data_IF_567132824945
#
_entry.id   IF_567132824945
#
_cell.length_a   1.000
_cell.length_b   1.000
_cell.length_c   1.000
_cell.angle_alpha   90.00
_cell.angle_beta   90.00
_cell.angle_gamma   90.00
#
_symmetry.space_group_name_H-M   'P 1'
#
loop_
_entity.id
_entity.type
_entity.pdbx_description
1 polymer ?
#
# COMPACT_ATOMS: atom_id res chain seq x y z
N UNK A 1 -1.05 -10.94 15.03
CA UNK A 1 -0.74 -11.50 13.66
C UNK A 1 0.42 -11.95 13.52
N UNK A 2 0.51 -13.66 13.18
CA UNK A 2 1.43 -14.60 13.04
C UNK A 2 1.94 -13.84 11.68
N UNK A 3 3.26 -13.47 11.71
CA UNK A 3 4.50 -13.13 11.37
C UNK A 3 5.12 -14.43 10.77
N UNK A 4 4.25 -14.89 9.45
CA UNK A 4 5.39 -15.86 8.46
C UNK A 4 6.45 -15.42 7.71
N UNK A 5 7.39 -15.60 7.42
CA UNK A 5 8.00 -15.58 6.01
C UNK A 5 7.30 -15.93 4.83
N UNK A 6 7.41 -14.83 3.73
CA UNK A 6 6.86 -15.53 2.53
C UNK A 6 7.11 -16.38 1.71
N UNK A 7 8.27 -17.40 1.98
CA UNK A 7 8.62 -18.36 1.82
C UNK A 7 7.61 -19.24 2.24
N UNK A 8 7.42 -19.64 3.38
CA UNK A 8 6.11 -20.49 3.66
C UNK A 8 4.70 -20.21 2.85
N UNK A 9 4.52 -18.79 2.44
CA UNK A 9 3.05 -18.73 1.48
C UNK A 9 3.27 -19.17 0.78
N UNK A 10 4.59 -19.45 0.01
CA UNK A 10 4.63 -19.76 -1.30
C UNK A 10 4.76 -21.76 -1.37
N UNK A 11 5.19 -21.98 -0.38
CA UNK A 11 4.81 -23.59 -0.03
C UNK A 11 3.29 -24.21 0.40
N UNK A 12 2.75 -23.27 1.00
CA UNK A 12 1.35 -22.98 0.81
C UNK A 12 0.88 -23.37 -0.13
N UNK A 13 0.95 -21.87 -0.68
CA UNK A 13 0.27 -22.26 -2.62
C UNK A 13 0.64 -23.47 -3.23
N UNK A 14 2.19 -23.55 -3.45
CA UNK A 14 2.61 -23.89 -4.46
C UNK A 14 2.67 -25.48 -4.81
N UNK A 15 3.27 -25.98 -3.24
CA UNK A 15 3.25 -27.61 -2.53
C UNK A 15 2.37 -28.01 -2.48
N UNK A 16 1.53 -27.60 -0.82
CA UNK A 16 0.10 -27.71 -0.33
C UNK A 16 -0.91 -27.60 -0.99
N UNK A 17 -0.91 -26.87 -2.47
CA UNK A 17 -2.43 -26.29 -2.99
C UNK A 17 -3.34 -25.73 -2.55
N UNK A 18 -3.00 -25.11 -1.52
CA UNK A 18 -4.14 -23.50 -1.14
C UNK A 18 -4.09 -22.95 -2.21
N UNK A 19 -5.40 -22.50 -2.45
CA UNK A 19 -5.75 -21.54 -3.97
C UNK A 19 -6.24 -20.08 -2.86
N UNK A 20 -6.42 -20.27 -1.34
CA UNK A 20 -7.07 -19.46 -1.23
C UNK A 20 -5.92 -18.64 0.55
N UNK A 21 -5.99 -17.32 0.32
CA UNK A 21 -5.13 -17.00 1.83
C UNK A 21 -6.00 -15.71 2.24
N UNK A 22 -5.95 -15.76 3.77
CA UNK A 22 -6.74 -14.73 4.99
C UNK A 22 -5.93 -13.48 5.06
N UNK A 23 -5.86 -12.89 4.07
CA UNK A 23 -5.15 -11.12 4.63
C UNK A 23 -5.64 -10.99 5.99
N UNK A 24 -6.69 -10.68 6.36
CA UNK A 24 -7.02 -10.18 7.48
C UNK A 24 -5.56 -10.72 8.83
N UNK A 25 -4.99 -11.69 8.42
CA UNK A 25 -4.21 -11.63 9.48
C UNK A 25 -2.84 -11.65 9.45
N UNK A 26 -2.35 -11.16 7.82
CA UNK A 26 -1.47 -11.11 7.38
C UNK A 26 -1.11 -9.16 7.78
N UNK A 27 0.23 -8.99 7.64
CA UNK A 27 0.80 -7.48 8.08
C UNK A 27 0.64 -6.93 6.54
N UNK A 28 0.58 -5.14 6.18
CA UNK A 28 -0.02 -4.67 5.02
C UNK A 28 1.34 -5.54 4.42
N UNK A 29 2.32 -5.16 4.94
CA UNK A 29 3.78 -5.18 3.28
C UNK A 29 3.91 -6.66 3.26
N UNK A 30 3.31 -7.90 3.99
CA UNK A 30 2.87 -8.74 3.32
C UNK A 30 1.64 -9.48 2.54
N UNK A 31 0.96 -8.40 2.72
CA UNK A 31 -0.47 -8.14 1.87
C UNK A 31 -0.16 -7.63 0.38
N UNK A 32 0.61 -6.74 0.54
CA UNK A 32 1.12 -5.86 -0.75
C UNK A 32 1.73 -7.54 -1.83
N UNK A 33 2.94 -8.00 -0.63
CA UNK A 33 4.09 -9.01 -1.40
C UNK A 33 3.01 -10.56 -1.91
N UNK A 34 1.88 -10.78 -1.06
CA UNK A 34 1.25 -11.94 -1.55
C UNK A 34 0.22 -11.37 -2.84
N UNK A 35 -0.53 -10.28 -3.23
CA UNK A 35 -0.87 -9.95 -4.34
C UNK A 35 0.05 -9.64 -5.58
N UNK A 36 0.80 -8.74 -5.28
CA UNK A 36 1.63 -8.25 -6.26
C UNK A 36 2.22 -9.41 -7.35
N UNK A 37 2.69 -10.51 -6.44
CA UNK A 37 3.83 -11.64 -6.69
C UNK A 37 2.33 -13.05 -7.53
N UNK A 38 1.15 -12.55 -7.63
CA UNK A 38 -0.08 -13.65 -7.35
C UNK A 38 0.45 -15.08 -6.82
N UNK A 39 0.48 -15.11 -5.53
CA UNK A 39 0.96 -16.24 -4.74
C UNK A 39 -0.27 -16.86 -4.12
N UNK A 40 -1.45 -16.46 -4.60
CA UNK A 40 -2.88 -17.44 -4.43
C UNK A 40 -3.89 -16.67 -5.19
N UNK A 41 -4.32 -17.86 -6.09
CA UNK A 41 -5.60 -17.26 -6.32
C UNK A 41 -6.33 -16.36 -6.04
N UNK A 42 -7.07 -16.60 -4.84
CA UNK A 42 -7.62 -15.78 -3.95
C UNK A 42 -7.64 -15.61 -2.71
N UNK A 43 -8.17 -14.13 -2.26
CA UNK A 43 -8.16 -13.38 -0.88
C UNK A 43 -9.14 -12.78 0.08
N UNK A 44 -9.12 -13.74 1.06
CA UNK A 44 -10.33 -13.58 2.16
C UNK A 44 -9.91 -11.99 2.63
N UNK A 45 -10.73 -11.19 2.32
CA UNK A 45 -10.01 -9.28 2.97
C UNK A 45 -11.09 -9.41 4.16
N UNK A 46 -12.21 -10.04 4.50
CA UNK A 46 -13.38 -10.12 5.05
C UNK A 46 -14.29 -8.69 4.57
N UNK A 47 -15.11 -8.93 4.84
CA UNK A 47 -16.32 -8.09 5.12
C UNK A 47 -16.03 -6.63 5.00
N UNK A 48 -16.46 -5.62 4.55
CA UNK A 48 -16.63 -4.36 5.01
C UNK A 48 -18.29 -3.72 4.23
N UNK A 49 -18.39 -2.40 4.96
CA UNK A 49 -19.70 -1.91 4.16
C UNK A 49 -19.11 -0.95 3.43
N UNK A 50 -19.30 -0.78 1.98
CA UNK A 50 -19.00 0.01 1.28
C UNK A 50 -19.66 1.45 1.76
N UNK A 51 -18.62 2.85 1.21
CA UNK A 51 -18.39 3.47 1.73
C UNK A 51 -18.86 4.53 0.26
N UNK A 52 -19.68 4.74 -0.30
CA UNK A 52 -20.56 5.55 -1.39
C UNK A 52 -19.45 7.40 -1.29
N UNK A 53 -19.58 7.57 -2.71
CA UNK A 53 -19.19 9.46 -2.12
C UNK A 53 -18.56 9.64 -1.65
N UNK A 54 -17.05 8.82 -1.27
CA UNK A 54 -16.07 9.46 -0.15
C UNK A 54 -15.26 10.40 -0.66
N UNK A 55 -14.63 10.87 0.04
CA UNK A 55 -14.03 12.69 -0.02
C UNK A 55 -12.86 11.86 -0.07
N UNK A 56 -11.74 12.14 -0.97
CA UNK A 56 -10.32 11.83 -1.04
C UNK A 56 -9.77 13.44 -1.43
N UNK A 57 -9.15 13.56 -0.47
CA UNK A 57 -7.75 14.47 -0.47
C UNK A 57 -6.37 14.37 -0.98
N UNK A 58 -5.73 15.28 -1.90
CA UNK A 58 -4.11 14.42 -2.48
C UNK A 58 -3.48 15.59 -2.23
N UNK A 59 -2.43 15.66 -1.41
CA UNK A 59 -1.51 16.18 -1.49
C UNK A 59 -0.28 15.96 -1.46
N UNK A 60 0.43 17.07 -2.43
CA UNK A 60 1.80 16.66 -2.99
C UNK A 60 3.02 17.48 -2.46
N UNK A 61 4.13 16.80 -2.07
CA UNK A 61 5.27 17.59 -1.89
C UNK A 61 6.41 17.26 -2.40
N UNK A 62 7.59 18.02 -2.36
CA UNK A 62 8.89 17.59 -2.76
C UNK A 62 8.65 17.00 -4.63
N UNK A 63 7.77 17.63 -5.54
CA UNK A 63 8.07 17.52 -6.88
C UNK A 63 8.94 18.15 -7.76
N UNK A 64 9.49 19.36 -7.27
CA UNK A 64 10.72 20.37 -8.09
C UNK A 64 11.66 19.34 -8.04
N UNK A 65 11.90 18.03 -7.68
CA UNK A 65 13.08 17.71 -8.01
C UNK A 65 12.92 16.48 -8.72
N UNK A 66 14.18 16.36 -10.00
CA UNK A 66 14.22 15.17 -10.66
C UNK A 66 14.52 13.68 -9.43
N UNK A 67 14.07 12.87 -9.80
CA UNK A 67 14.53 11.71 -8.72
C UNK A 67 13.64 10.43 -9.56
N UNK A 68 14.11 9.37 -9.10
CA UNK A 68 13.96 8.26 -9.68
C UNK A 68 12.88 7.43 -8.72
N UNK A 69 12.49 8.17 -7.12
CA UNK A 69 11.67 7.85 -6.30
C UNK A 69 10.82 8.24 -5.95
N UNK A 70 9.81 8.05 -5.51
CA UNK A 70 8.39 8.94 -5.05
C UNK A 70 8.30 7.73 -3.52
N UNK A 71 7.52 8.74 -2.93
CA UNK A 71 7.14 8.12 -1.25
C UNK A 71 5.52 8.42 -2.18
N UNK A 72 4.58 7.13 -1.65
CA UNK A 72 2.88 7.63 -1.53
C UNK A 72 2.65 6.73 0.01
N UNK A 73 1.90 7.78 0.39
CA UNK A 73 1.13 7.74 1.61
C UNK A 73 -0.29 7.31 1.27
N UNK A 74 -0.77 6.64 1.92
CA UNK A 74 -2.08 5.81 2.40
C UNK A 74 -2.78 6.11 2.95
N UNK A 75 -3.63 7.29 3.42
CA UNK A 75 -4.47 6.89 4.77
C UNK A 75 -5.78 6.61 4.23
N UNK A 76 -6.12 5.57 5.17
CA UNK A 76 -7.34 4.97 4.84
C UNK A 76 -7.96 4.82 6.55
N UNK A 77 -7.92 3.92 7.31
CA UNK A 77 -7.99 3.45 8.75
C UNK A 77 -7.44 4.71 9.76
N UNK A 78 -6.27 4.62 9.56
CA UNK A 78 -5.72 5.88 10.44
C UNK A 78 -5.17 7.20 10.00
N UNK A 79 -5.63 8.54 10.16
CA UNK A 79 -4.63 9.21 9.34
C UNK A 79 -3.48 9.53 9.56
N UNK A 80 -2.46 9.67 8.43
CA UNK A 80 -1.17 9.91 8.09
C UNK A 80 -0.77 11.53 7.90
N UNK A 81 0.38 11.42 8.20
CA UNK A 81 1.25 12.77 8.05
C UNK A 81 2.69 12.46 7.70
N UNK A 82 2.89 13.89 7.12
CA UNK A 82 4.48 13.42 6.16
C UNK A 82 5.67 13.68 7.88
N UNK A 83 5.09 13.92 9.25
CA UNK A 83 6.25 13.97 10.07
C UNK A 83 6.53 12.24 9.90
N UNK A 84 5.22 11.63 10.26
CA UNK A 84 5.50 9.95 10.22
C UNK A 84 6.66 9.21 9.44
N UNK A 85 7.03 9.75 7.82
CA UNK A 85 8.06 9.46 7.08
C UNK A 85 9.71 9.41 7.91
N UNK A 86 10.12 8.26 7.51
CA UNK A 86 11.95 8.03 7.82
C UNK A 86 12.68 9.00 7.54
N UNK A 87 13.52 9.81 8.55
CA UNK A 87 13.91 11.26 8.11
C UNK A 87 14.61 11.47 6.46
N UNK A 88 15.38 9.97 6.45
CA UNK A 88 15.61 9.62 4.97
C UNK A 88 14.85 9.42 4.20
N UNK A 89 13.89 9.78 3.82
CA UNK A 89 12.55 9.88 2.82
C UNK A 89 11.70 11.13 3.26
N UNK A 90 12.12 12.25 4.61
CA UNK A 90 11.70 13.39 4.39
C UNK A 90 11.56 14.05 2.74
N UNK A 91 12.58 14.12 2.07
CA UNK A 91 13.28 14.99 1.07
C UNK A 91 12.54 14.75 -0.25
N UNK A 92 12.01 13.20 -0.30
CA UNK A 92 11.94 12.30 -1.56
C UNK A 92 10.20 12.88 -1.84
N UNK A 93 10.31 13.38 -3.13
CA UNK A 93 8.33 13.42 -3.85
C UNK A 93 7.74 12.60 -2.96
N UNK A 94 6.60 13.00 -2.59
CA UNK A 94 5.69 12.46 -1.48
C UNK A 94 4.43 13.20 -1.92
N UNK A 95 3.65 11.73 -2.66
CA UNK A 95 2.28 11.91 -2.32
C UNK A 95 1.27 11.70 -1.38
N UNK A 96 0.37 12.40 -0.34
CA UNK A 96 -0.22 11.84 0.10
C UNK A 96 -1.92 11.89 -0.29
N UNK A 97 -2.28 10.63 0.07
CA UNK A 97 -3.80 10.39 -0.32
C UNK A 97 -4.66 10.08 0.72
N UNK A 98 -5.53 10.94 1.18
CA UNK A 98 -6.09 10.13 2.27
C UNK A 98 -8.00 10.60 1.89
N UNK A 99 -8.32 9.32 2.61
CA UNK A 99 -9.67 9.54 3.29
C UNK A 99 -10.32 10.52 4.35
N UNK A 100 -11.12 11.59 3.81
CA UNK A 100 -11.33 12.41 4.64
C UNK A 100 -12.63 12.08 5.46
N UNK A 101 -12.26 11.07 6.82
CA UNK A 101 -12.92 10.60 7.72
C UNK A 101 -12.64 11.46 8.79
N UNK A 102 -12.81 12.47 9.34
CA UNK A 102 -12.43 13.13 10.36
C UNK A 102 -12.90 12.39 12.14
N UNK A 103 -13.76 11.64 11.80
CA UNK A 103 -14.78 11.14 13.22
C UNK A 103 -15.04 9.75 12.99
N UNK A 104 -14.40 9.09 12.00
CA UNK A 104 -14.80 7.30 11.73
C UNK A 104 -13.77 6.58 12.02
N UNK A 105 -13.53 5.83 12.71
CA UNK A 105 -12.69 4.34 13.09
C UNK A 105 -13.16 3.79 12.38
N UNK A 106 -14.68 3.73 11.33
CA UNK A 106 -14.75 2.36 10.83
C UNK A 106 -14.33 2.02 9.41
N UNK A 107 -13.85 0.63 9.38
CA UNK A 107 -12.85 0.48 8.43
C UNK A 107 -14.20 -0.02 6.47
N UNK A 108 -14.12 0.89 5.75
CA UNK A 108 -14.58 0.84 5.00
C UNK A 108 -13.97 0.23 3.58
N UNK A 109 -15.18 -0.51 2.89
CA UNK A 109 -14.66 -0.58 1.55
C UNK A 109 -14.99 1.03 0.68
N UNK A 110 -13.65 1.60 0.32
CA UNK A 110 -13.57 2.47 -0.46
C UNK A 110 -12.98 2.32 -2.13
N UNK A 111 -14.25 2.57 -2.99
CA UNK A 111 -13.59 2.43 -4.38
C UNK A 111 -13.46 3.52 -4.97
N UNK A 112 -13.64 4.63 -4.43
CA UNK A 112 -12.78 6.21 -4.44
C UNK A 112 -11.54 5.80 -4.22
N UNK A 113 -11.21 5.46 -3.09
CA UNK A 113 -9.82 5.60 -2.54
C UNK A 113 -8.96 5.00 -3.63
N UNK A 114 -9.14 3.89 -4.13
CA UNK A 114 -8.58 2.93 -4.76
C UNK A 114 -8.68 3.32 -6.16
N UNK A 115 -9.66 4.20 -6.56
CA UNK A 115 -9.98 4.81 -8.08
C UNK A 115 -8.39 6.34 -7.96
N UNK A 116 -8.93 7.08 -7.19
CA UNK A 116 -7.74 7.94 -6.47
C UNK A 116 -6.50 7.90 -6.53
N UNK A 117 -5.48 6.53 -5.76
CA UNK A 117 -5.00 5.76 -6.48
C UNK A 117 -4.12 5.22 -7.36
N UNK A 118 -4.81 4.83 -7.56
CA UNK A 118 -4.81 4.53 -9.12
C UNK A 118 -4.77 5.59 -10.17
N UNK A 119 -5.27 6.49 -10.31
CA UNK A 119 -5.29 7.74 -11.38
C UNK A 119 -4.16 8.42 -10.62
N UNK A 120 -3.27 8.76 -9.28
CA UNK A 120 -2.34 9.42 -8.98
C UNK A 120 -1.00 8.39 -9.32
N UNK A 121 -1.10 7.44 -9.35
CA UNK A 121 0.05 6.54 -9.39
C UNK A 121 0.53 6.00 -10.91
N UNK A 122 -0.32 6.27 -11.69
CA UNK A 122 -0.85 6.31 -13.09
C UNK A 122 -0.07 7.54 -13.63
N UNK A 123 -0.46 8.52 -13.45
CA UNK A 123 -0.14 10.10 -13.41
C UNK A 123 1.61 10.53 -12.73
N UNK A 124 2.38 9.49 -12.73
CA UNK A 124 3.95 9.74 -12.15
C UNK A 124 4.75 9.84 -13.13
N UNK A 125 5.89 10.63 -13.14
CA UNK A 125 6.81 10.63 -14.37
C UNK A 125 7.17 8.68 -14.71
N UNK A 126 7.53 9.18 -16.06
CA UNK A 126 7.64 7.45 -16.24
C UNK A 126 9.76 7.59 -15.62
N UNK A 127 9.88 8.58 -15.59
CA UNK A 127 11.64 8.39 -14.46
C UNK A 127 11.53 7.76 -13.29
N UNK A 128 10.05 8.01 -12.75
CA UNK A 128 9.83 6.98 -11.24
C UNK A 128 9.88 5.38 -11.71
N UNK A 129 10.95 4.76 -10.38
CA UNK A 129 11.26 3.72 -10.66
C UNK A 129 11.17 2.92 -9.89
N UNK A 130 11.60 3.76 -8.02
CA UNK A 130 11.13 2.92 -7.25
C UNK A 130 10.40 3.30 -6.22
N UNK A 131 9.13 3.05 -5.66
CA UNK A 131 8.07 3.50 -5.32
C UNK A 131 8.00 3.10 -3.42
N UNK A 132 8.01 3.56 -2.67
CA UNK A 132 7.82 3.57 -1.43
C UNK A 132 6.28 3.68 -0.59
N UNK A 133 5.69 2.87 -0.53
CA UNK A 133 4.40 2.60 -0.10
C UNK A 133 4.23 2.52 1.88
N UNK A 134 3.31 3.72 2.05
CA UNK A 134 3.36 4.07 3.89
C UNK A 134 1.63 4.04 3.88
N UNK A 135 1.26 2.67 4.48
CA UNK A 135 -0.75 2.37 3.87
C UNK A 135 -1.24 2.41 5.30
N UNK A 136 -2.22 2.92 5.61
CA UNK A 136 -2.92 2.45 6.97
C UNK A 136 -4.79 1.62 6.61
N UNK A 137 -4.46 1.43 5.00
CA UNK A 137 -5.49 0.21 4.37
C UNK A 137 -5.74 -0.72 5.31
N UNK A 138 -7.23 -1.16 4.92
CA UNK A 138 -7.40 -2.46 5.64
C UNK A 138 -7.37 -3.38 4.54
N UNK A 139 -7.68 -4.90 4.36
CA UNK A 139 -7.06 -5.65 3.85
C UNK A 139 -7.41 -5.75 2.07
N UNK A 140 -9.01 -5.52 2.11
CA UNK A 140 -9.95 -5.48 1.10
C UNK A 140 -9.24 -4.08 -0.25
N UNK A 141 -8.98 -2.62 0.88
CA UNK A 141 -8.47 -1.61 0.12
C UNK A 141 -6.91 -2.06 -0.35
N UNK A 142 -6.70 -2.81 0.65
CA UNK A 142 -4.86 -3.28 0.43
C UNK A 142 -5.09 -4.03 -0.96
N UNK A 143 -5.90 -4.82 -0.98
CA UNK A 143 -5.38 -5.97 -2.41
C UNK A 143 -5.97 -5.40 -3.73
N UNK A 144 -7.11 -4.52 -2.97
CA UNK A 144 -7.85 -3.67 -4.47
C UNK A 144 -6.53 -2.62 -5.19
N UNK A 145 -5.90 -1.92 -4.27
CA UNK A 145 -5.06 -1.21 -4.51
C UNK A 145 -3.66 -2.04 -4.98
N UNK A 146 -3.57 -2.77 -4.72
CA UNK A 146 -2.46 -3.09 -4.76
C UNK A 146 -2.26 -4.06 -6.59
N UNK A 147 -3.38 -4.53 -6.63
CA UNK A 147 -4.02 -5.02 -8.19
C UNK A 147 -4.09 -4.45 -9.12
N UNK A 148 -4.57 -3.05 -8.55
CA UNK A 148 -5.02 -2.09 -9.61
C UNK A 148 -3.95 -0.87 -10.01
N UNK A 149 -3.38 -0.34 -8.73
CA UNK A 149 -2.45 0.81 -9.08
C UNK A 149 -0.83 0.20 -9.05
N UNK A 150 -0.58 -1.36 -8.54
CA UNK A 150 0.80 -1.14 -9.05
C UNK A 150 1.38 -2.46 -9.36
N UNK A 151 0.11 -3.43 -9.94
CA UNK A 151 0.19 -4.28 -10.75
C UNK A 151 -0.47 -4.75 -12.19
N UNK A 152 -1.67 -4.39 -12.49
CA UNK A 152 -2.41 -4.30 -13.56
C UNK A 152 -2.05 -2.78 -14.34
N UNK A 153 -1.95 -1.40 -13.46
CA UNK A 153 -1.61 -0.27 -13.79
C UNK A 153 -0.26 0.66 -13.78
N UNK A 154 0.44 -0.33 -12.91
CA UNK A 154 2.14 -0.42 -12.88
C UNK A 154 3.12 -0.43 -14.33
N UNK A 155 2.43 -0.57 -15.52
CA UNK A 155 3.19 -0.77 -17.16
C UNK A 155 4.26 -0.88 -16.46
N UNK A 156 5.46 -1.37 -17.08
CA UNK A 156 6.26 -1.79 -16.69
C UNK A 156 7.42 -0.85 -16.04
N UNK A 157 6.64 0.00 -15.52
CA UNK A 157 7.50 1.27 -15.58
C UNK A 157 8.20 1.27 -13.97
N UNK A 158 7.93 0.58 -12.87
CA UNK A 158 8.57 0.48 -12.02
C UNK A 158 9.19 -0.72 -11.27
N UNK A 159 10.39 -0.82 -11.12
CA UNK A 159 11.38 -1.40 -10.91
C UNK A 159 11.74 -2.24 -9.74
N UNK A 160 11.09 -1.02 -8.18
CA UNK A 160 10.98 -2.00 -7.13
C UNK A 160 9.53 -0.62 -6.55
N UNK A 161 8.97 -1.80 -5.81
CA UNK A 161 7.79 -1.65 -4.96
C UNK A 161 8.18 -1.68 -3.35
N UNK A 162 8.76 -0.90 -2.57
CA UNK A 162 8.96 -1.31 -1.07
C UNK A 162 7.73 -0.77 -0.29
N UNK A 163 6.92 -1.47 0.68
CA UNK A 163 6.04 -1.13 1.89
C UNK A 163 6.85 -1.08 3.10
N UNK A 164 6.67 0.25 4.05
CA UNK A 164 7.02 0.26 5.27
C UNK A 164 6.23 0.08 6.26
N UNK A 165 6.74 -0.77 7.39
CA UNK A 165 5.47 -0.70 8.38
C UNK A 165 5.60 0.28 9.30
N UNK A 166 4.33 0.18 9.80
CA UNK A 166 4.06 1.24 10.86
C UNK A 166 4.67 0.80 12.23
N UNK A 167 5.73 1.77 12.93
CA UNK A 167 6.02 0.92 14.43
C UNK A 167 4.67 1.40 15.62
N UNK A 168 4.45 0.18 16.25
CA UNK A 168 3.08 0.75 17.15
C UNK A 168 3.33 1.39 18.81
N UNK A 169 4.60 2.03 18.99
CA UNK A 169 4.78 2.95 20.25
C UNK A 169 4.97 4.24 19.60
N UNK A 170 4.28 5.02 20.25
CA UNK A 170 4.47 6.87 20.19
C UNK A 170 3.63 7.47 19.15
N UNK A 171 4.68 8.38 18.32
CA UNK A 171 3.74 9.00 17.30
C UNK A 171 3.48 8.05 16.35
N UNK A 172 3.44 7.08 16.31
CA UNK A 172 3.26 5.90 14.74
C UNK A 172 4.26 5.75 13.63
N UNK A 173 5.11 6.17 13.86
CA UNK A 173 6.03 6.51 13.09
C UNK A 173 6.62 5.11 11.75
N UNK A 174 6.76 5.52 10.67
CA UNK A 174 7.34 4.37 9.62
C UNK A 174 8.80 3.92 10.28
N UNK A 175 8.80 2.53 10.35
CA UNK A 175 10.51 1.57 10.37
C UNK A 175 11.29 2.50 9.51
N UNK A 176 12.32 2.94 9.01
CA UNK A 176 13.57 2.99 8.19
C UNK A 176 13.85 2.22 7.31
N UNK A 177 13.89 1.28 7.66
CA UNK A 177 13.67 0.23 6.48
C UNK A 177 12.26 -0.58 6.15
N UNK A 178 12.59 -0.16 4.62
CA UNK A 178 10.97 -0.90 3.74
C UNK A 178 11.44 -2.28 3.31
N UNK A 179 10.34 -2.98 3.15
CA UNK A 179 10.47 -4.37 2.96
C UNK A 179 9.93 -4.33 1.53
N UNK A 180 11.21 -4.64 0.77
CA UNK A 180 10.96 -5.14 -1.04
C UNK A 180 9.86 -6.43 -1.04
N UNK A 181 8.71 -5.33 -1.74
CA UNK A 181 7.47 -6.50 -1.82
C UNK A 181 7.32 -6.65 -3.46
N UNK A 182 7.93 -6.03 -4.59
CA UNK A 182 8.14 -6.34 -5.57
C UNK A 182 9.51 -6.18 -5.84
N UNK A 183 10.03 -6.53 -7.17
CA UNK A 183 11.40 -6.26 -7.97
C UNK A 183 11.18 -6.77 -9.45
N UNK A 184 11.63 -5.88 -10.34
CA UNK A 184 11.72 -6.41 -11.68
C UNK A 184 13.44 -6.93 -11.72
#
# INVERSE_FOLDING_TARGET
>A
YKQYRYGWYRICSKILGYSECNLIQVPIYMQFKLVLNDTFDKYNCGEFDKKENDTISVSKSNFSHETDEVNVMISDTYPLSLSQLPEIKKNIPTLLISRNNTNDVNRYDSPELVRCVVNEVRSLNNNIKKVNVYATTNPLNTKNIASSAFKLGGRDNFNEVRVFQQERDGIRKFNNKGIVVYKR
#
